data_IF_878261657424
#
_entry.id   IF_878261657424
#
_cell.length_a   1.000
_cell.length_b   1.000
_cell.length_c   1.000
_cell.angle_alpha   90.00
_cell.angle_beta   90.00
_cell.angle_gamma   90.00
#
_symmetry.space_group_name_H-M   'P 1'
#
loop_
_entity.id
_entity.type
_entity.pdbx_description
1 polymer ?
#
# COMPACT_ATOMS: atom_id res chain seq x y z
N UNK A 1 -21.67 -1.56 19.75
CA UNK A 1 -21.08 -2.69 19.42
C UNK A 1 -19.77 -2.23 20.19
N UNK A 2 -18.91 -3.42 19.99
CA UNK A 2 -16.82 -3.25 20.45
C UNK A 2 -16.82 -2.92 18.88
N UNK A 3 -15.62 -2.15 18.92
CA UNK A 3 -14.97 -1.40 17.73
C UNK A 3 -13.99 -2.31 17.35
N UNK A 4 -14.01 -2.95 16.53
CA UNK A 4 -12.77 -3.47 15.80
C UNK A 4 -11.42 -2.54 14.98
N UNK A 5 -10.53 -3.62 15.09
CA UNK A 5 -9.19 -2.61 14.47
C UNK A 5 -8.27 -3.38 13.68
N UNK A 6 -7.59 -3.49 12.78
CA UNK A 6 -7.19 -4.84 11.76
C UNK A 6 -5.60 -3.80 11.91
N UNK A 7 -4.88 -4.67 12.15
CA UNK A 7 -3.20 -3.99 11.93
C UNK A 7 -2.52 -5.09 10.96
N UNK A 8 -2.36 -4.57 9.90
CA UNK A 8 -1.50 -5.63 8.52
C UNK A 8 -0.17 -4.73 8.73
N UNK A 9 0.84 -5.96 9.05
CA UNK A 9 2.30 -5.44 9.25
C UNK A 9 2.73 -5.42 8.07
N UNK A 10 4.17 -5.02 7.19
CA UNK A 10 4.77 -4.91 6.24
C UNK A 10 5.51 -6.47 6.19
N UNK A 11 5.54 -6.86 4.86
CA UNK A 11 6.19 -8.50 4.66
C UNK A 11 6.66 -8.36 3.13
N UNK A 12 6.46 -7.39 2.64
CA UNK A 12 7.09 -7.58 1.12
C UNK A 12 5.47 -8.13 -0.07
N UNK A 13 6.10 -9.09 -0.78
CA UNK A 13 4.94 -9.99 -1.72
C UNK A 13 4.53 -11.30 -0.77
N UNK A 14 5.32 -11.67 0.21
CA UNK A 14 5.36 -12.87 1.14
C UNK A 14 4.40 -12.32 2.30
N UNK A 15 4.41 -11.48 2.45
CA UNK A 15 3.81 -10.45 3.57
C UNK A 15 2.36 -10.31 3.06
N UNK A 16 1.99 -9.99 2.24
CA UNK A 16 0.50 -9.57 1.08
C UNK A 16 -0.29 -11.05 1.23
N UNK A 17 0.73 -11.98 0.52
CA UNK A 17 -0.26 -13.54 0.17
C UNK A 17 -0.57 -13.64 2.00
N UNK A 18 0.50 -13.62 2.76
CA UNK A 18 -0.08 -13.96 4.42
C UNK A 18 -0.94 -13.20 4.64
N UNK A 19 -1.02 -12.05 4.08
CA UNK A 19 -2.61 -11.44 4.52
C UNK A 19 -3.39 -11.58 3.88
N UNK A 20 -3.68 -11.72 2.81
CA UNK A 20 -4.68 -12.42 2.01
C UNK A 20 -5.22 -13.89 3.05
N UNK A 21 -4.39 -14.60 2.71
CA UNK A 21 -4.75 -16.41 3.52
C UNK A 21 -5.36 -15.54 4.97
N UNK A 22 -4.79 -15.26 5.54
CA UNK A 22 -5.31 -14.92 7.21
C UNK A 22 -6.67 -14.30 7.32
N UNK A 23 -6.70 -13.44 6.13
CA UNK A 23 -8.01 -12.09 6.28
C UNK A 23 -9.16 -13.32 5.72
N UNK A 24 -8.72 -14.07 4.39
CA UNK A 24 -10.01 -14.82 3.58
C UNK A 24 -10.54 -15.99 4.81
N UNK A 25 -9.76 -16.61 5.67
CA UNK A 25 -10.03 -17.13 6.78
C UNK A 25 -10.94 -16.57 8.18
N UNK A 26 -10.43 -15.74 8.29
CA UNK A 26 -11.75 -14.71 9.07
C UNK A 26 -12.92 -14.26 8.19
N UNK A 27 -12.88 -14.05 7.05
CA UNK A 27 -14.16 -13.67 6.08
C UNK A 27 -15.06 -15.02 6.31
N UNK A 28 -14.74 -16.49 6.17
CA UNK A 28 -15.07 -17.87 6.19
C UNK A 28 -15.53 -17.72 7.63
N UNK A 29 -14.60 -17.39 8.95
CA UNK A 29 -14.97 -17.53 10.25
C UNK A 29 -16.52 -16.37 10.53
N UNK A 30 -16.52 -15.43 9.52
CA UNK A 30 -17.95 -14.87 9.62
C UNK A 30 -17.67 -12.91 10.05
N UNK A 31 -16.01 -12.80 10.01
CA UNK A 31 -15.32 -11.09 9.88
C UNK A 31 -14.72 -10.68 9.14
N UNK A 32 -15.62 -9.78 8.03
CA UNK A 32 -15.10 -9.58 7.10
C UNK A 32 -14.44 -8.38 7.59
N UNK A 33 -13.07 -8.11 7.20
CA UNK A 33 -12.19 -7.47 7.35
C UNK A 33 -12.38 -5.84 7.03
N UNK A 34 -13.18 -5.73 6.00
CA UNK A 34 -13.89 -4.74 5.65
C UNK A 34 -14.45 -3.67 6.02
N UNK A 35 -15.05 -4.64 6.68
CA UNK A 35 -16.09 -3.98 8.00
C UNK A 35 -15.75 -3.42 9.36
N UNK A 36 -14.15 -3.88 9.27
CA UNK A 36 -13.13 -3.08 10.68
C UNK A 36 -13.59 -1.18 10.65
N UNK A 37 -13.64 -0.93 11.68
CA UNK A 37 -13.37 0.15 12.42
C UNK A 37 -12.38 0.70 11.92
N UNK A 38 -11.41 0.32 11.72
CA UNK A 38 -10.08 1.12 11.72
C UNK A 38 -9.17 -0.47 10.71
N UNK A 39 -8.32 0.05 9.38
CA UNK A 39 -7.41 -0.36 9.36
C UNK A 39 -6.29 0.33 9.30
N UNK A 40 -4.69 -0.29 9.97
CA UNK A 40 -3.52 0.15 10.12
C UNK A 40 -2.79 -0.76 9.11
N UNK A 41 -2.20 -0.02 8.27
CA UNK A 41 -1.09 -0.65 7.56
C UNK A 41 -0.07 -0.49 7.56
N UNK A 42 1.55 -1.06 7.37
CA UNK A 42 2.58 -1.06 7.07
C UNK A 42 2.69 -1.50 5.61
N UNK A 43 3.58 -0.73 4.47
CA UNK A 43 4.50 -1.24 3.11
C UNK A 43 3.15 -2.29 2.68
N UNK A 44 3.10 -3.62 2.35
CA UNK A 44 2.66 -4.64 2.12
C UNK A 44 1.53 -4.53 2.73
N UNK A 45 1.04 -4.34 4.03
CA UNK A 45 -0.08 -4.30 5.05
C UNK A 45 -1.10 -2.93 4.42
N UNK A 46 0.10 -2.01 4.17
CA UNK A 46 -0.53 -0.72 3.38
C UNK A 46 -1.15 -1.22 2.37
N UNK A 47 -1.39 -1.57 1.50
CA UNK A 47 -1.78 -1.62 0.02
C UNK A 47 -2.62 -2.99 0.50
N UNK A 48 -2.54 -3.78 1.40
CA UNK A 48 -3.82 -5.08 1.25
C UNK A 48 -4.77 -4.01 1.99
N UNK A 49 -4.36 -3.22 2.94
CA UNK A 49 -5.36 -2.41 3.84
C UNK A 49 -6.42 -1.44 2.72
N UNK A 50 -5.51 -0.43 1.66
CA UNK A 50 -6.02 0.17 0.99
C UNK A 50 -6.73 -0.71 -0.10
N UNK A 51 -6.44 -1.66 -0.36
CA UNK A 51 -7.42 -2.39 -1.25
C UNK A 51 -8.63 -3.26 -0.55
N UNK A 52 -8.87 -3.50 0.38
CA UNK A 52 -10.15 -3.83 1.17
C UNK A 52 -10.73 -2.76 1.60
N UNK A 53 -10.68 -1.81 1.82
CA UNK A 53 -11.05 -0.34 1.73
C UNK A 53 -12.03 0.38 0.39
N UNK A 54 -10.76 0.11 -0.64
CA UNK A 54 -11.82 -0.24 -2.34
C UNK A 54 -12.78 -1.07 -2.45
N UNK A 55 -13.23 -2.25 -1.41
CA UNK A 55 -14.46 -2.99 -1.47
C UNK A 55 -13.83 -4.48 -2.37
N UNK A 56 -12.51 -4.57 -2.43
CA UNK A 56 -12.03 -5.93 -2.65
C UNK A 56 -12.25 -7.10 -1.30
N UNK A 57 -12.71 -8.08 -1.83
CA UNK A 57 -13.33 -9.19 -1.05
C UNK A 57 -11.59 -10.04 -0.38
N UNK A 58 -11.70 -9.88 0.56
CA UNK A 58 -10.79 -10.76 1.37
C UNK A 58 -10.44 -12.08 0.71
N UNK A 59 -11.44 -12.39 0.13
CA UNK A 59 -11.22 -14.47 -0.29
C UNK A 59 -10.88 -14.16 -1.51
N UNK A 60 -11.36 -12.92 -2.28
CA UNK A 60 -10.65 -12.59 -3.93
C UNK A 60 -9.03 -12.06 -3.33
N UNK A 61 -8.52 -12.13 -2.63
CA UNK A 61 -7.16 -11.74 -2.54
C UNK A 61 -6.31 -12.97 -2.44
N UNK A 62 -7.30 -13.63 -1.60
CA UNK A 62 -6.33 -15.06 -1.38
C UNK A 62 -6.35 -15.92 -2.77
N UNK A 63 -7.98 -15.74 -3.17
CA UNK A 63 -7.65 -16.57 -5.23
C UNK A 63 -6.43 -16.35 -5.89
N UNK A 64 -6.39 -14.76 -6.00
CA UNK A 64 -5.56 -14.30 -6.72
C UNK A 64 -4.19 -14.57 -6.50
N UNK A 65 -3.90 -14.87 -4.90
CA UNK A 65 -2.40 -15.51 -5.00
C UNK A 65 -1.84 -16.58 -5.14
N UNK A 66 -3.02 -17.27 -5.32
CA UNK A 66 -3.60 -18.55 -5.62
C UNK A 66 -3.42 -18.76 -7.26
N UNK A 67 -3.91 -17.83 -8.59
CA UNK A 67 -3.95 -17.97 -9.56
C UNK A 67 -5.37 -18.84 -9.53
N UNK A 68 -6.15 -18.51 -8.70
CA UNK A 68 -7.77 -19.20 -8.94
C UNK A 68 -8.23 -17.98 -9.55
N UNK A 69 -9.72 -18.35 -9.97
CA UNK A 69 -10.87 -17.55 -10.51
C UNK A 69 -10.90 -16.44 -9.00
N UNK A 70 -11.22 -14.97 -9.59
CA UNK A 70 -11.88 -14.43 -8.95
C UNK A 70 -13.25 -13.58 -9.21
N UNK A 71 -13.81 -13.28 -8.36
CA UNK A 71 -15.19 -12.54 -8.53
C UNK A 71 -15.60 -11.43 -9.23
N UNK A 72 -16.95 -11.46 -9.80
CA UNK A 72 -17.10 -10.20 -10.39
C UNK A 72 -16.72 -8.81 -9.96
N UNK A 73 -17.02 -8.38 -8.60
CA UNK A 73 -16.43 -6.96 -8.40
C UNK A 73 -15.00 -7.31 -7.66
N UNK A 74 -14.34 -8.43 -7.51
CA UNK A 74 -13.00 -8.00 -7.50
C UNK A 74 -12.51 -7.54 -8.82
N UNK A 75 -13.06 -8.22 -9.80
CA UNK A 75 -12.76 -8.16 -11.43
C UNK A 75 -12.99 -6.84 -11.87
N UNK A 76 -14.08 -6.52 -11.63
CA UNK A 76 -14.60 -4.73 -11.83
C UNK A 76 -13.57 -3.83 -11.29
N UNK A 77 -13.20 -4.01 -9.73
CA UNK A 77 -12.43 -3.11 -9.42
C UNK A 77 -10.52 -3.20 -10.11
N UNK A 78 -10.05 -4.21 -10.63
CA UNK A 78 -8.83 -4.36 -11.57
C UNK A 78 -8.63 -3.75 -12.74
N UNK A 79 -10.22 -4.27 -13.27
CA UNK A 79 -10.73 -3.38 -14.58
C UNK A 79 -10.17 -1.50 -14.54
N UNK A 80 -10.56 -1.08 -13.13
CA UNK A 80 -10.14 0.22 -12.71
C UNK A 80 -9.15 0.91 -12.41
N UNK A 81 -8.29 -0.42 -11.70
CA UNK A 81 -6.84 0.15 -10.82
C UNK A 81 -5.89 -0.61 -12.04
N UNK A 82 -6.16 -1.57 -12.83
CA UNK A 82 -5.14 -2.68 -13.80
C UNK A 82 -4.89 -3.33 -12.52
N UNK A 83 -3.78 -4.22 -13.27
CA UNK A 83 -2.44 -5.40 -12.71
C UNK A 83 -1.82 -4.43 -11.65
N UNK A 84 -1.46 -4.46 -10.57
CA UNK A 84 -0.40 -3.96 -9.45
C UNK A 84 0.75 -4.22 -10.83
N UNK A 85 1.53 -3.04 -10.74
CA UNK A 85 2.55 -3.24 -11.77
C UNK A 85 3.81 -3.53 -10.71
N UNK A 86 4.77 -4.50 -10.92
CA UNK A 86 5.72 -5.66 -10.91
C UNK A 86 7.00 -3.98 -10.31
N UNK A 87 6.50 -3.57 -8.81
CA UNK A 87 7.80 -2.82 -8.75
C UNK A 87 9.33 -3.04 -8.85
N UNK A 88 9.68 -2.04 -9.81
CA UNK A 88 11.11 -2.46 -10.42
C UNK A 88 11.97 -1.84 -8.87
N UNK A 89 12.30 -2.42 -8.23
CA UNK A 89 12.88 -2.01 -7.10
C UNK A 89 14.70 -1.79 -7.55
N UNK A 90 14.85 -2.30 -8.38
CA UNK A 90 16.28 -2.09 -9.16
C UNK A 90 16.62 -0.35 -8.93
N UNK A 91 17.69 -0.58 -7.89
CA UNK A 91 18.38 0.83 -7.84
C UNK A 91 18.83 1.20 -9.11
N UNK A 92 18.10 2.66 -9.45
CA UNK A 92 18.84 3.26 -10.40
C UNK A 92 19.88 4.10 -10.40
N UNK A 93 20.93 3.88 -11.47
CA UNK A 93 21.88 4.31 -11.02
C UNK A 93 22.27 6.12 -11.02
N UNK A 94 22.80 6.86 -10.19
CA UNK A 94 22.44 7.87 -9.41
C UNK A 94 22.92 8.74 -10.48
N UNK A 95 21.23 9.69 -11.24
CA UNK A 95 21.35 10.41 -12.07
C UNK A 95 21.73 11.98 -11.24
N UNK A 96 23.16 12.21 -12.08
CA UNK A 96 23.58 13.88 -11.62
C UNK A 96 23.60 14.65 -10.02
N UNK A 97 24.52 14.55 -9.28
CA UNK A 97 25.11 15.56 -8.21
C UNK A 97 23.90 15.42 -7.06
N UNK A 98 23.92 15.22 -6.09
CA UNK A 98 23.16 14.41 -4.94
C UNK A 98 22.43 16.20 -4.75
N UNK A 99 20.99 16.21 -5.11
CA UNK A 99 20.29 17.63 -4.40
C UNK A 99 19.33 16.86 -3.37
N UNK A 100 19.95 17.94 -2.73
CA UNK A 100 18.82 17.66 -1.55
C UNK A 100 17.36 17.64 -1.89
N UNK A 101 17.08 16.64 -1.01
CA UNK A 101 15.41 16.08 -1.79
C UNK A 101 14.43 16.87 -1.35
N UNK A 102 14.51 17.96 -0.42
CA UNK A 102 13.41 18.80 0.13
C UNK A 102 14.20 20.29 0.59
N UNK A 103 14.73 21.06 0.01
CA UNK A 103 14.81 22.03 0.85
C UNK A 103 14.06 22.58 1.93
N UNK A 104 12.40 22.77 1.01
CA UNK A 104 11.70 23.11 1.92
C UNK A 104 11.79 22.24 3.97
N UNK A 105 12.30 20.99 3.68
CA UNK A 105 12.29 20.98 5.16
C UNK A 105 13.55 21.00 5.81
N UNK A 106 14.46 21.62 5.18
CA UNK A 106 15.69 22.18 5.67
C UNK A 106 15.27 23.90 6.42
N UNK A 107 14.42 24.41 5.87
CA UNK A 107 13.56 25.46 6.18
C UNK A 107 12.98 25.62 7.47
N UNK A 108 12.01 24.56 7.41
CA UNK A 108 11.41 24.69 8.21
C UNK A 108 11.52 23.85 9.80
N UNK A 109 12.39 23.08 9.36
CA UNK A 109 12.84 22.11 10.26
C UNK A 109 13.96 23.13 11.13
N UNK A 110 14.33 24.56 11.14
CA UNK A 110 15.46 24.71 11.55
C UNK A 110 15.44 24.45 13.15
N UNK A 111 14.12 24.20 13.76
CA UNK A 111 14.13 24.15 15.06
C UNK A 111 14.51 22.81 15.74
N UNK A 112 14.67 21.88 14.76
CA UNK A 112 14.66 20.49 15.46
C UNK A 112 15.95 19.90 14.21
N UNK A 113 17.19 19.88 14.25
CA UNK A 113 18.84 19.75 13.93
C UNK A 113 18.17 18.37 12.79
N UNK A 114 17.53 17.49 13.61
CA UNK A 114 18.05 15.87 12.82
C UNK A 114 16.90 16.00 11.93
N UNK A 115 15.88 16.27 12.20
CA UNK A 115 14.95 16.60 10.88
C UNK A 115 15.54 17.61 9.71
N UNK A 116 16.00 18.61 10.12
CA UNK A 116 16.60 18.98 9.04
C UNK A 116 18.08 18.63 8.28
N UNK A 117 18.79 17.67 8.74
CA UNK A 117 19.62 16.96 8.18
C UNK A 117 18.97 15.51 7.16
N UNK A 118 17.59 15.50 7.62
CA UNK A 118 17.04 14.63 6.67
C UNK A 118 16.82 14.65 5.38
N UNK A 119 16.22 16.70 5.13
CA UNK A 119 16.41 17.15 3.98
C UNK A 119 17.64 17.36 3.07
N UNK A 120 19.21 17.09 3.56
CA UNK A 120 20.39 16.72 3.56
C UNK A 120 20.51 15.48 2.32
N UNK A 121 19.64 14.56 2.56
CA UNK A 121 19.51 12.99 1.64
C UNK A 121 19.12 13.13 0.76
N UNK A 122 19.55 12.68 -0.57
CA UNK A 122 19.65 12.53 -2.09
C UNK A 122 18.07 12.25 -2.19
N UNK A 123 17.30 12.47 -3.07
CA UNK A 123 16.17 12.00 -3.25
C UNK A 123 16.56 10.70 -3.89
N UNK A 124 15.54 9.59 -3.48
CA UNK A 124 15.14 8.80 -3.97
C UNK A 124 15.51 8.21 -5.23
N UNK A 125 16.10 6.81 -5.71
CA UNK A 125 16.17 6.64 -7.33
C UNK A 125 14.96 5.99 -7.81
N UNK A 126 14.00 5.45 -6.60
CA UNK A 126 12.85 4.54 -7.07
C UNK A 126 11.46 5.80 -7.28
N UNK A 127 10.84 5.94 -8.24
CA UNK A 127 9.38 6.54 -8.05
C UNK A 127 8.57 5.95 -7.56
N UNK A 128 7.72 6.89 -6.86
CA UNK A 128 6.32 5.91 -6.46
C UNK A 128 4.92 6.50 -7.05
N UNK A 129 5.41 7.07 -7.83
CA UNK A 129 4.43 7.68 -9.51
C UNK A 129 3.26 7.01 -9.11
N UNK A 130 3.73 5.31 -9.58
CA UNK A 130 2.59 4.30 -10.46
C UNK A 130 1.66 4.15 -8.90
N UNK A 131 2.22 4.17 -7.97
CA UNK A 131 1.59 3.75 -6.54
C UNK A 131 0.34 4.83 -6.36
N UNK A 132 0.79 6.02 -6.17
CA UNK A 132 0.44 7.26 -6.09
C UNK A 132 -0.74 7.42 -7.39
N UNK A 133 -0.46 7.39 -8.48
CA UNK A 133 -1.65 7.09 -9.46
C UNK A 133 -2.82 5.69 -9.52
N UNK A 134 -2.21 4.82 -8.99
CA UNK A 134 -2.97 3.82 -8.52
C UNK A 134 -4.22 4.39 -7.68
N UNK A 135 -4.04 4.94 -6.20
CA UNK A 135 -4.48 4.93 -5.21
C UNK A 135 -5.17 6.18 -5.56
N UNK A 136 -5.05 7.17 -6.52
CA UNK A 136 -6.14 8.20 -6.97
C UNK A 136 -7.06 7.07 -7.73
N UNK A 137 -6.47 6.53 -8.29
CA UNK A 137 -7.65 5.56 -9.55
C UNK A 137 -8.70 4.66 -8.43
N UNK A 138 -7.97 4.35 -7.35
CA UNK A 138 -8.69 3.62 -6.49
C UNK A 138 -10.44 4.24 -5.52
N UNK A 139 -9.63 5.35 -5.02
CA UNK A 139 -10.40 6.27 -4.09
C UNK A 139 -11.06 7.83 -4.98
N UNK A 140 -10.91 7.67 -6.30
CA UNK A 140 -10.76 9.17 -6.98
C UNK A 140 -10.61 10.61 -6.40
N UNK A 141 -11.17 11.32 -6.31
CA UNK A 141 -11.06 12.95 -5.91
C UNK A 141 -11.71 13.22 -4.63
N UNK A 142 -11.88 11.49 -3.62
CA UNK A 142 -12.32 12.41 -2.16
C UNK A 142 -11.28 12.36 -1.15
#
# INVERSE_FOLDING_TARGET
>A
MPSVGVVLGAGGIVGAAYHAGVLAALAEAGFDARDADLIVGTSAGAAVGATLRAGFPAADLAARNLGEPISDTAAAIIGITGDPPALDLRPRPFSRAPLPSSPKLLFRSARHPTKALIGLLPTGTITTDVIGERISLMYGDR
#
